data_IF_095560598480
#
_entry.id   IF_095560598480
#
_cell.length_a   1.000
_cell.length_b   1.000
_cell.length_c   1.000
_cell.angle_alpha   90.00
_cell.angle_beta   90.00
_cell.angle_gamma   90.00
#
_symmetry.space_group_name_H-M   'P 1'
#
loop_
_entity.id
_entity.type
_entity.pdbx_description
1 polymer ?
#
# COMPACT_ATOMS: atom_id res chain seq x y z
N UNK A 1 -30.23 -8.23 -0.21
CA UNK A 1 -29.81 -8.17 -1.90
C UNK A 1 -28.19 -7.51 -1.53
N UNK A 2 -27.54 -8.66 -1.95
CA UNK A 2 -25.88 -8.66 -1.81
C UNK A 2 -25.30 -7.84 -3.12
N UNK A 3 -25.23 -6.68 -2.86
CA UNK A 3 -24.64 -5.89 -3.94
C UNK A 3 -23.17 -6.74 -4.73
N UNK A 4 -23.04 -7.31 -5.43
CA UNK A 4 -22.02 -7.62 -5.97
C UNK A 4 -21.18 -6.56 -6.47
N UNK A 5 -19.48 -6.73 -5.89
CA UNK A 5 -18.90 -5.55 -6.04
C UNK A 5 -17.72 -5.83 -7.08
N UNK A 6 -18.15 -5.66 -8.12
CA UNK A 6 -17.44 -6.20 -9.49
C UNK A 6 -15.71 -5.36 -9.06
N UNK A 7 -14.36 -6.68 -8.98
CA UNK A 7 -13.32 -6.29 -8.87
C UNK A 7 -12.34 -6.65 -10.26
N UNK A 8 -12.06 -5.23 -10.37
CA UNK A 8 -11.29 -5.30 -11.59
C UNK A 8 -10.12 -6.56 -11.35
N UNK A 9 -8.98 -7.25 -12.05
CA UNK A 9 -9.00 -8.16 -11.22
C UNK A 9 -7.38 -8.22 -12.53
N UNK A 10 -6.49 -8.00 -12.03
CA UNK A 10 -4.93 -8.03 -13.07
C UNK A 10 -4.73 -9.44 -13.75
N UNK A 11 -4.44 -10.29 -14.66
CA UNK A 11 -3.84 -11.42 -14.86
C UNK A 11 -2.28 -11.57 -14.38
N UNK A 12 -1.99 -10.55 -14.05
CA UNK A 12 -0.59 -10.32 -13.66
C UNK A 12 -0.21 -10.37 -12.40
N UNK A 13 -0.61 -9.19 -12.04
CA UNK A 13 -0.06 -8.86 -10.33
C UNK A 13 -1.22 -7.88 -9.49
N UNK A 14 -1.70 -8.33 -8.10
CA UNK A 14 -2.61 -7.96 -7.45
C UNK A 14 -2.22 -7.70 -6.32
N UNK A 15 -2.92 -7.03 -5.41
CA UNK A 15 -3.20 -6.69 -4.22
C UNK A 15 -4.74 -7.26 -3.69
N UNK A 16 -4.13 -7.34 -2.42
CA UNK A 16 -5.28 -8.05 -1.28
C UNK A 16 -5.84 -6.92 -0.18
N UNK A 17 -6.93 -6.48 -0.96
CA UNK A 17 -7.29 -5.12 -0.08
C UNK A 17 -9.29 -5.68 -0.04
N UNK A 18 -9.37 -4.62 1.36
CA UNK A 18 -11.02 -5.03 1.64
C UNK A 18 -11.57 -6.69 1.42
N UNK A 19 -10.83 -7.45 1.62
CA UNK A 19 -10.68 -8.65 1.16
C UNK A 19 -11.03 -9.35 -0.61
N UNK A 20 -10.59 -8.38 -1.47
CA UNK A 20 -10.99 -8.16 -2.88
C UNK A 20 -9.63 -8.08 -3.43
N UNK A 21 -9.12 -8.84 -4.51
CA UNK A 21 -8.02 -8.92 -5.36
C UNK A 21 -8.08 -7.15 -6.26
N UNK A 22 -7.05 -6.39 -6.21
CA UNK A 22 -7.07 -5.58 -7.14
C UNK A 22 -5.58 -5.15 -8.09
N UNK A 23 -5.51 -5.12 -9.44
CA UNK A 23 -4.47 -4.18 -9.74
C UNK A 23 -3.84 -3.59 -9.11
N UNK A 24 -4.17 -2.81 -8.39
CA UNK A 24 -3.65 -1.31 -7.56
C UNK A 24 -4.85 -0.46 -7.04
N UNK A 25 -3.90 0.54 -6.14
CA UNK A 25 -5.18 1.10 -5.05
C UNK A 25 -4.38 2.05 -4.84
N UNK A 26 -5.37 3.64 -4.57
CA UNK A 26 -4.63 4.65 -3.87
C UNK A 26 -5.76 4.81 -2.88
N UNK A 27 -5.51 5.13 -1.66
CA UNK A 27 -5.88 6.31 -0.59
C UNK A 27 -4.89 7.44 -0.47
N UNK A 28 -6.19 8.40 -0.13
CA UNK A 28 -5.96 9.99 -0.13
C UNK A 28 -5.74 10.28 -1.11
N UNK A 29 -4.86 11.01 -1.52
CA UNK A 29 -5.05 12.41 -2.31
C UNK A 29 -3.39 12.36 -3.02
N UNK A 30 -2.84 11.75 -4.12
CA UNK A 30 -1.81 12.03 -4.52
C UNK A 30 -0.82 13.37 -4.48
N UNK A 31 -1.96 14.60 -5.27
CA UNK A 31 -1.69 15.92 -5.44
C UNK A 31 -1.60 16.53 -3.70
N UNK A 32 -1.63 16.26 -2.56
CA UNK A 32 -1.69 16.44 -1.25
C UNK A 32 -0.29 16.99 -0.90
N UNK A 33 -0.03 17.83 -1.01
CA UNK A 33 1.56 18.20 -0.49
C UNK A 33 1.75 17.98 1.08
N UNK A 34 0.97 17.89 2.26
CA UNK A 34 0.70 17.60 3.62
C UNK A 34 -0.02 16.63 4.01
N UNK A 35 -1.01 15.82 3.40
CA UNK A 35 -1.81 14.81 3.78
C UNK A 35 -1.11 13.39 3.42
N UNK A 36 -2.19 12.36 4.07
CA UNK A 36 -1.99 11.31 4.10
C UNK A 36 -2.21 10.91 2.57
N UNK A 37 -1.55 9.68 2.08
CA UNK A 37 -1.66 9.27 0.43
C UNK A 37 -0.81 8.00 0.61
N UNK A 38 -1.27 7.08 0.17
CA UNK A 38 -0.88 5.89 0.05
C UNK A 38 -1.43 5.08 -1.77
N UNK A 39 -0.33 4.79 -2.29
CA UNK A 39 -0.19 4.01 -3.65
C UNK A 39 0.51 2.67 -3.81
N UNK A 40 -0.57 2.04 -4.03
CA UNK A 40 0.21 0.33 -4.41
C UNK A 40 -0.26 0.65 -5.83
N UNK A 41 0.38 1.29 -6.61
CA UNK A 41 0.40 1.09 -8.37
C UNK A 41 -0.02 -0.21 -8.72
N UNK A 42 -0.17 -0.04 -10.39
CA UNK A 42 -0.09 -1.65 -11.13
C UNK A 42 1.07 -1.71 -11.63
N UNK A 43 1.52 -2.73 -11.45
CA UNK A 43 2.88 -3.53 -11.42
C UNK A 43 2.94 -3.97 -13.29
N UNK A 44 3.41 -3.72 -13.94
CA UNK A 44 3.66 -3.95 -15.30
C UNK A 44 4.17 -5.49 -15.79
N UNK A 45 3.57 -6.02 -16.68
CA UNK A 45 4.03 -7.48 -17.30
C UNK A 45 5.76 -7.28 -17.31
N UNK A 46 6.23 -8.39 -16.70
CA UNK A 46 7.92 -8.73 -16.65
C UNK A 46 8.14 -8.13 -15.23
N UNK A 47 7.66 -7.43 -14.78
CA UNK A 47 8.32 -6.78 -12.98
C UNK A 47 7.32 -7.64 -11.99
N UNK A 48 7.76 -7.97 -10.80
CA UNK A 48 7.02 -9.01 -10.00
C UNK A 48 7.03 -8.22 -8.54
N UNK A 49 8.29 -7.11 -8.27
CA UNK A 49 8.11 -6.35 -7.17
C UNK A 49 6.91 -5.29 -7.39
N UNK A 50 6.43 -4.90 -6.33
CA UNK A 50 5.15 -4.01 -6.22
C UNK A 50 5.34 -2.65 -6.29
N UNK A 51 4.98 -1.42 -6.31
CA UNK A 51 5.15 -0.09 -6.63
C UNK A 51 4.44 0.09 -5.20
N UNK A 52 5.18 0.43 -4.38
CA UNK A 52 4.60 1.41 -3.37
C UNK A 52 5.09 2.50 -3.03
N UNK A 53 4.45 3.74 -2.68
CA UNK A 53 4.44 5.18 -3.00
C UNK A 53 3.43 5.42 -1.36
N UNK A 54 4.14 6.30 -0.76
CA UNK A 54 2.72 7.10 0.04
C UNK A 54 3.65 8.60 0.71
N UNK A 55 2.80 8.84 2.13
CA UNK A 55 3.23 9.98 3.16
C UNK A 55 2.66 9.01 4.45
N UNK A 56 3.46 8.61 5.06
CA UNK A 56 2.57 7.70 6.14
C UNK A 56 2.97 8.36 7.53
N UNK A 57 1.69 8.17 7.96
CA UNK A 57 1.44 9.19 9.51
C UNK A 57 1.34 8.03 10.91
N UNK A 58 1.89 8.40 11.83
CA UNK A 58 2.12 7.44 12.80
C UNK A 58 0.10 8.36 13.81
N UNK A 59 -0.13 7.46 14.83
CA UNK A 59 -1.65 7.68 15.67
C UNK A 59 -1.75 8.87 16.22
N UNK A 60 -0.58 9.74 16.25
CA UNK A 60 -0.63 11.31 16.56
C UNK A 60 -0.51 12.44 15.60
N UNK A 61 -1.04 11.94 14.44
CA UNK A 61 -1.01 12.62 13.37
C UNK A 61 0.79 13.26 12.66
N UNK A 62 1.62 12.73 12.81
CA UNK A 62 2.46 12.81 12.76
C UNK A 62 3.75 12.46 11.61
N UNK A 63 3.73 13.15 10.59
CA UNK A 63 4.56 12.38 9.39
C UNK A 63 5.85 11.44 10.11
N UNK A 64 5.53 9.90 9.89
CA UNK A 64 6.67 9.34 9.68
C UNK A 64 7.78 9.00 8.78
N UNK A 65 7.61 8.94 7.47
CA UNK A 65 7.90 8.64 6.34
C UNK A 65 7.17 9.28 5.07
N UNK A 66 7.93 9.41 3.96
CA UNK A 66 7.74 9.80 2.64
C UNK A 66 8.38 8.54 2.03
N UNK A 67 7.88 7.77 0.97
CA UNK A 67 8.13 6.89 0.30
C UNK A 67 7.84 6.75 -1.09
N UNK A 68 8.82 6.48 -1.95
CA UNK A 68 8.21 6.19 -3.02
C UNK A 68 9.41 5.54 -3.92
N UNK A 69 8.86 4.56 -5.16
CA UNK A 69 9.10 3.38 -5.70
C UNK A 69 10.04 2.49 -4.55
N UNK A 70 9.10 1.42 -3.32
CA UNK A 70 9.74 1.18 -2.86
C UNK A 70 10.71 1.63 -1.49
N UNK A 71 11.28 3.11 -1.61
CA UNK A 71 12.45 3.67 -0.99
C UNK A 71 11.55 4.68 -0.14
N UNK A 72 12.45 5.22 1.12
CA UNK A 72 12.27 5.97 1.56
C UNK A 72 12.64 7.37 0.96
N UNK A 73 12.14 8.22 0.81
CA UNK A 73 12.65 9.77 0.51
C UNK A 73 12.47 11.02 1.51
N UNK A 74 11.94 10.72 2.71
CA UNK A 74 11.96 11.42 3.21
C UNK A 74 11.52 10.46 4.87
N UNK A 75 12.80 11.31 5.62
CA UNK A 75 12.67 10.13 7.06
C UNK A 75 12.82 10.53 8.21
N UNK A 76 11.68 11.83 8.83
CA UNK A 76 11.88 12.50 9.94
C UNK A 76 11.70 11.81 11.05
N UNK A 77 11.04 10.54 10.90
CA UNK A 77 10.95 9.80 12.44
C UNK A 77 11.69 8.37 12.54
N UNK A 78 13.12 8.15 11.63
CA UNK A 78 14.10 7.49 11.71
C UNK A 78 13.82 6.14 11.20
N UNK A 79 12.57 6.00 10.43
CA UNK A 79 12.07 4.54 9.74
C UNK A 79 13.08 3.88 9.27
N UNK A 80 13.26 2.15 9.43
CA UNK A 80 14.37 1.85 8.09
C UNK A 80 13.52 0.89 7.89
N UNK A 81 14.32 0.34 6.54
CA UNK A 81 13.27 -0.41 5.23
C UNK A 81 14.71 -1.51 5.75
N UNK A 82 13.95 -2.73 6.02
CA UNK A 82 14.26 -4.39 5.72
C UNK A 82 13.90 -5.02 4.49
N UNK A 83 14.61 -5.29 3.26
CA UNK A 83 14.82 -6.27 2.49
C UNK A 83 14.15 -7.73 3.52
N UNK A 84 13.26 -8.14 2.35
CA UNK A 84 12.69 -9.96 3.00
C UNK A 84 12.66 -10.41 1.70
N UNK A 85 13.01 -11.49 1.52
CA UNK A 85 12.20 -12.80 -0.14
C UNK A 85 10.97 -12.22 -0.41
N UNK A 86 10.81 -11.69 -1.36
CA UNK A 86 9.71 -11.57 -1.97
C UNK A 86 8.96 -10.35 -1.19
N UNK A 87 9.54 -9.26 -0.86
CA UNK A 87 9.28 -8.01 -0.49
C UNK A 87 10.22 -6.89 0.77
N UNK A 88 9.79 -6.44 1.59
CA UNK A 88 10.02 -5.90 2.53
C UNK A 88 9.20 -5.35 3.53
N UNK A 89 10.09 -4.60 4.59
CA UNK A 89 9.02 -4.37 5.84
C UNK A 89 9.94 -3.12 5.96
N UNK A 90 8.82 -2.08 6.17
CA UNK A 90 9.38 -0.85 7.51
C UNK A 90 9.07 -1.30 8.80
N UNK A 91 10.08 -0.19 9.12
CA UNK A 91 9.77 -0.47 11.27
C UNK A 91 10.25 0.45 11.85
N UNK A 92 9.46 0.91 12.78
CA UNK A 92 9.38 2.61 13.56
C UNK A 92 9.28 2.70 14.69
N UNK A 93 10.07 3.27 15.44
CA UNK A 93 11.03 2.92 16.63
C UNK A 93 10.82 1.43 17.18
N UNK A 94 11.61 0.25 16.24
CA UNK A 94 11.40 -1.09 16.16
C UNK A 94 10.63 -2.24 16.11
N UNK A 95 8.98 -1.24 15.58
CA UNK A 95 8.02 -2.22 15.57
C UNK A 95 7.91 -2.32 14.25
N UNK A 96 6.93 -3.23 13.34
CA UNK A 96 6.60 -3.30 12.06
C UNK A 96 5.51 -2.31 11.72
N UNK A 97 5.79 -1.14 10.92
CA UNK A 97 5.10 0.18 10.34
C UNK A 97 3.85 -0.66 8.98
N UNK A 98 4.93 -1.03 8.69
CA UNK A 98 4.32 -1.96 7.14
C UNK A 98 4.87 -2.77 6.40
N UNK A 99 4.69 -4.05 6.72
CA UNK A 99 5.07 -5.28 5.43
C UNK A 99 4.39 -5.36 4.16
N UNK A 100 5.32 -5.53 3.13
CA UNK A 100 4.58 -6.04 1.88
C UNK A 100 5.56 -6.86 1.74
N UNK A 101 4.49 -7.71 1.14
CA UNK A 101 5.59 -9.42 0.73
C UNK A 101 4.60 -9.96 -0.62
N UNK A 102 5.00 -10.20 -1.10
CA UNK A 102 4.68 -10.60 -2.94
C UNK A 102 5.01 -12.31 -3.11
N UNK A 103 3.96 -13.33 -3.03
CA UNK A 103 4.05 -14.65 -3.46
C UNK A 103 3.28 -14.87 -5.25
N UNK A 104 3.64 -15.65 -5.59
CA UNK A 104 3.56 -16.49 -6.51
C UNK A 104 2.12 -17.04 -6.56
N UNK A 105 1.04 -17.16 -7.39
CA UNK A 105 -0.17 -17.32 -6.55
C UNK A 105 -0.78 -17.37 -8.52
N UNK A 106 -1.07 -18.35 -8.98
CA UNK A 106 -1.82 -20.03 -10.02
C UNK A 106 -0.82 -19.21 -11.19
N UNK A 107 -1.32 -18.23 -11.82
CA UNK A 107 -0.66 -17.22 -13.16
C UNK A 107 -0.73 -16.26 -13.04
N UNK A 108 0.16 -15.76 -12.04
CA UNK A 108 0.22 -14.32 -11.32
C UNK A 108 1.00 -14.16 -9.96
N UNK A 109 0.96 -12.94 -9.46
CA UNK A 109 1.34 -12.41 -8.16
C UNK A 109 0.13 -11.69 -7.54
N UNK A 110 0.73 -11.84 -6.15
CA UNK A 110 -0.56 -11.50 -4.79
C UNK A 110 0.48 -11.05 -4.11
N UNK A 111 0.39 -9.48 -4.30
CA UNK A 111 0.94 -8.83 -3.24
C UNK A 111 -0.06 -8.34 -2.03
N UNK A 112 0.70 -8.84 -0.55
CA UNK A 112 0.15 -8.85 0.49
C UNK A 112 0.68 -8.02 1.17
N UNK A 113 0.11 -6.58 2.06
CA UNK A 113 -0.05 -5.97 2.69
C UNK A 113 -0.65 -5.99 4.08
N UNK A 114 0.51 -5.78 5.04
CA UNK A 114 0.45 -5.58 6.35
C UNK A 114 0.50 -4.05 6.82
N UNK A 115 -0.34 -3.84 8.08
CA UNK A 115 0.25 -2.24 8.83
C UNK A 115 -0.63 -1.84 9.32
N UNK A 116 -0.62 -0.67 10.25
CA UNK A 116 -1.84 0.19 10.65
C UNK A 116 -1.50 1.60 10.55
N UNK A 117 -1.86 2.37 9.27
CA UNK A 117 -1.64 3.50 8.82
C UNK A 117 -2.57 4.62 9.27
N UNK A 118 -2.08 5.79 9.28
CA UNK A 118 -2.97 6.64 10.06
C UNK A 118 -2.70 7.86 8.84
N UNK A 119 -3.40 8.85 9.05
CA UNK A 119 -3.51 10.25 8.16
C UNK A 119 -3.18 11.37 9.66
N UNK A 120 -2.84 12.99 8.89
CA UNK A 120 -2.65 14.04 9.85
C UNK A 120 -4.03 14.08 11.08
N UNK A 121 -4.92 13.36 10.98
CA UNK A 121 -5.89 13.66 11.99
C UNK A 121 -5.67 12.65 12.63
N UNK A 122 -4.85 11.56 12.77
CA UNK A 122 -4.85 10.09 13.88
C UNK A 122 -5.99 9.30 13.14
N UNK A 123 -6.59 9.44 12.09
CA UNK A 123 -7.60 8.62 12.06
C UNK A 123 -6.90 7.38 10.54
N UNK A 124 -7.23 6.41 11.54
CA UNK A 124 -6.92 5.11 10.36
C UNK A 124 -7.23 5.20 8.99
N UNK A 125 -6.30 5.21 8.14
CA UNK A 125 -6.82 4.91 7.05
C UNK A 125 -6.68 3.86 6.30
N UNK A 126 -5.66 2.85 7.34
CA UNK A 126 -5.40 1.16 6.60
C UNK A 126 -4.92 0.33 7.83
N UNK A 127 -6.04 -0.66 7.65
CA UNK A 127 -4.87 -1.36 9.13
C UNK A 127 -4.97 -3.34 8.40
N UNK A 128 -4.26 -4.14 8.94
CA UNK A 128 -4.47 -5.75 8.74
C UNK A 128 -6.15 -5.92 8.90
N UNK A 129 -5.94 -6.91 7.64
CA UNK A 129 -7.33 -7.70 7.46
C UNK A 129 -6.75 -9.01 7.35
N UNK A 130 -7.28 -10.14 8.16
CA UNK A 130 -6.67 -11.58 7.53
C UNK A 130 -5.57 -11.03 6.68
N UNK A 131 -4.94 -12.18 5.55
CA UNK A 131 -3.62 -11.85 4.69
C UNK A 131 -3.57 -10.37 4.10
N UNK A 132 -4.48 -9.70 4.05
CA UNK A 132 -4.41 -8.72 3.46
C UNK A 132 -4.34 -6.88 4.12
N UNK A 133 -5.41 -6.06 3.49
CA UNK A 133 -5.67 -4.55 4.81
C UNK A 133 -6.92 -4.53 4.50
N UNK A 134 -7.69 -3.86 5.27
CA UNK A 134 -8.60 -3.18 5.09
C UNK A 134 -8.60 -1.36 5.12
N UNK A 135 -9.02 -0.56 4.24
CA UNK A 135 -8.99 0.63 4.17
C UNK A 135 -10.25 1.60 4.20
N UNK A 136 -9.87 2.56 5.05
CA UNK A 136 -11.04 3.82 4.83
C UNK A 136 -10.51 5.31 4.59
N UNK A 137 -12.18 5.50 4.57
CA UNK A 137 -11.86 7.17 3.69
C UNK A 137 -12.13 6.93 2.00
N UNK A 138 -12.02 8.22 1.67
CA UNK A 138 -11.95 7.87 0.30
C UNK A 138 -10.38 7.29 -0.25
N UNK A 139 -10.72 7.01 -1.27
CA UNK A 139 -9.54 6.16 -2.19
C UNK A 139 -10.15 5.82 -3.65
N UNK A 140 -9.45 4.95 -4.21
CA UNK A 140 -9.77 4.21 -6.05
C UNK A 140 -9.24 2.75 -5.17
N UNK A 141 -9.78 2.08 -4.98
CA UNK A 141 -9.52 0.62 -4.51
C UNK A 141 -9.53 -0.34 -6.47
N UNK A 142 -9.00 0.10 -7.04
CA UNK A 142 -9.33 -0.51 -8.02
C UNK A 142 -8.47 0.24 -9.56
N UNK A 143 -7.26 0.17 -9.88
CA UNK A 143 -6.76 1.64 -10.80
C UNK A 143 -7.13 0.74 -12.27
N UNK A 144 -7.01 1.35 -13.20
CA UNK A 144 -7.26 1.28 -14.34
C UNK A 144 -6.14 1.15 -15.60
N UNK A 145 -5.28 2.47 -15.17
CA UNK A 145 -4.09 2.49 -15.61
C UNK A 145 -2.75 3.01 -14.23
N UNK A 146 -1.78 3.25 -14.37
CA UNK A 146 -0.84 3.83 -13.80
C UNK A 146 -0.75 5.02 -12.98
N UNK A 147 -0.50 5.15 -11.59
CA UNK A 147 -0.76 6.70 -11.43
C UNK A 147 0.64 7.00 -11.76
N UNK A 148 1.65 6.66 -11.56
CA UNK A 148 2.73 6.96 -11.56
C UNK A 148 3.68 6.39 -12.60
N UNK A 149 4.14 7.20 -13.47
CA UNK A 149 5.10 6.62 -14.82
C UNK A 149 6.67 6.81 -13.97
N UNK A 150 7.41 5.83 -14.47
CA UNK A 150 8.67 5.83 -14.42
C UNK A 150 9.46 6.75 -15.09
#
# INVERSE_FOLDING_TARGET
MLKFRESLVSAHHNYLVNQMLSPGFLLGDLNSKEDFWFLADIVPVGTVEPSIHGRIFDPKGCCVLEMGFNKITRNPAGCVIERLAGGFQIRYAGEPLLKVHTVAFANGYLTRIQGKLYDREGKIRMEPLLDGVQVFGKGTLALTRRQLLL
#
